data_IF_213459914636
#
_entry.id   IF_213459914636
#
_cell.length_a   1.000
_cell.length_b   1.000
_cell.length_c   1.000
_cell.angle_alpha   90.00
_cell.angle_beta   90.00
_cell.angle_gamma   90.00
#
_symmetry.space_group_name_H-M   'P 1'
#
loop_
_entity.id
_entity.type
_entity.pdbx_description
1 polymer ?
#
# COMPACT_ATOMS: atom_id res chain seq x y z
N UNK A 1 -82.06 59.04 28.64
CA UNK A 1 -80.90 58.68 29.89
C UNK A 1 -80.60 57.32 29.93
N UNK A 2 -81.90 56.24 30.13
CA UNK A 2 -82.10 54.84 29.99
C UNK A 2 -80.99 54.18 28.75
N UNK A 3 -81.44 54.80 27.64
CA UNK A 3 -81.27 54.84 26.48
C UNK A 3 -79.71 54.51 26.24
N UNK A 4 -79.24 55.93 26.66
CA UNK A 4 -77.88 55.49 26.63
C UNK A 4 -77.25 54.53 27.16
N UNK A 5 -77.40 54.71 28.94
CA UNK A 5 -76.45 53.29 29.25
C UNK A 5 -77.10 52.32 28.67
N UNK A 6 -77.99 52.33 28.35
CA UNK A 6 -78.20 50.33 27.56
C UNK A 6 -77.36 50.63 26.48
N UNK A 7 -77.11 51.79 25.50
CA UNK A 7 -75.72 51.76 24.19
C UNK A 7 -74.60 51.14 25.33
N UNK A 8 -74.15 52.19 26.25
CA UNK A 8 -72.70 51.98 26.86
C UNK A 8 -72.57 50.34 27.39
N UNK A 9 -73.67 49.68 27.67
CA UNK A 9 -73.49 48.28 28.07
C UNK A 9 -73.24 47.63 27.35
N UNK A 10 -73.84 47.59 26.15
CA UNK A 10 -73.68 47.05 24.70
C UNK A 10 -72.65 46.85 24.44
N UNK A 11 -72.31 48.32 24.36
CA UNK A 11 -70.74 48.06 23.86
C UNK A 11 -70.00 47.97 24.50
N UNK A 12 -69.93 47.95 25.66
CA UNK A 12 -69.17 47.35 27.00
C UNK A 12 -68.62 45.82 26.68
N UNK A 13 -69.74 45.04 26.59
CA UNK A 13 -70.12 43.70 26.52
C UNK A 13 -69.65 43.03 25.16
N UNK A 14 -69.85 44.21 23.89
CA UNK A 14 -69.38 43.89 22.92
C UNK A 14 -67.55 43.83 22.84
N UNK A 15 -67.09 44.80 23.68
CA UNK A 15 -65.65 45.23 23.86
C UNK A 15 -64.58 43.98 24.80
N UNK A 16 -65.64 43.94 25.63
CA UNK A 16 -65.45 42.72 26.42
C UNK A 16 -65.35 41.10 25.69
N UNK A 17 -66.26 40.93 24.79
CA UNK A 17 -66.16 39.75 24.12
C UNK A 17 -64.73 39.88 23.10
N UNK A 18 -64.56 40.75 22.52
CA UNK A 18 -63.76 41.05 21.16
C UNK A 18 -62.60 41.19 21.94
N UNK A 19 -61.98 41.36 23.11
CA UNK A 19 -60.84 41.44 24.08
C UNK A 19 -60.61 40.14 24.77
N UNK A 20 -61.76 39.24 24.98
CA UNK A 20 -61.43 37.90 25.41
C UNK A 20 -61.47 36.83 23.84
N UNK A 21 -61.77 37.05 23.13
CA UNK A 21 -61.56 36.17 21.86
C UNK A 21 -59.72 37.19 21.40
N UNK A 22 -59.68 37.76 21.73
CA UNK A 22 -57.91 38.36 21.44
C UNK A 22 -57.11 37.84 22.30
N UNK A 23 -57.30 37.86 23.31
CA UNK A 23 -56.52 36.91 24.56
C UNK A 23 -56.70 35.50 24.40
N UNK A 24 -57.65 34.38 24.27
CA UNK A 24 -57.62 33.33 23.54
C UNK A 24 -56.62 33.30 22.28
N UNK A 25 -56.83 33.58 21.88
CA UNK A 25 -56.04 33.94 20.48
C UNK A 25 -54.43 34.11 20.47
N UNK A 26 -54.42 34.94 21.49
CA UNK A 26 -52.82 35.12 22.11
C UNK A 26 -52.28 34.59 22.93
N UNK A 27 -53.14 33.59 23.62
CA UNK A 27 -52.66 32.64 24.44
C UNK A 27 -52.17 31.45 23.50
N UNK A 28 -53.33 31.03 22.31
CA UNK A 28 -52.84 29.83 21.23
C UNK A 28 -51.72 29.46 21.10
N UNK A 29 -51.49 31.08 20.34
CA UNK A 29 -50.41 31.35 19.46
C UNK A 29 -48.84 31.44 20.65
N UNK A 30 -49.04 31.82 22.02
CA UNK A 30 -47.95 31.57 22.88
C UNK A 30 -47.76 30.22 23.16
N UNK A 31 -48.78 29.46 23.21
CA UNK A 31 -48.66 27.82 22.67
C UNK A 31 -48.24 27.33 22.17
N UNK A 32 -48.38 27.91 20.95
CA UNK A 32 -47.72 26.70 19.85
C UNK A 32 -46.06 27.65 19.36
N UNK A 33 -45.96 28.88 19.97
CA UNK A 33 -44.84 29.51 19.74
C UNK A 33 -43.74 28.85 20.78
N UNK A 34 -44.60 28.49 22.21
CA UNK A 34 -43.52 27.48 23.26
C UNK A 34 -43.35 26.08 22.91
N UNK A 35 -44.24 25.54 22.00
CA UNK A 35 -44.00 24.60 21.49
C UNK A 35 -42.73 24.13 20.41
N UNK A 36 -43.26 24.87 19.72
CA UNK A 36 -41.85 25.09 18.62
C UNK A 36 -40.95 25.50 18.90
N UNK A 37 -40.67 26.20 20.08
CA UNK A 37 -39.32 26.86 20.25
C UNK A 37 -38.61 25.40 21.37
N UNK A 38 -39.41 24.53 21.87
CA UNK A 38 -39.18 23.20 22.40
C UNK A 38 -38.09 22.45 21.25
N UNK A 39 -39.02 22.16 20.42
CA UNK A 39 -38.49 21.14 19.18
C UNK A 39 -37.46 21.58 18.69
N UNK A 40 -36.94 23.05 18.71
CA UNK A 40 -36.17 23.53 18.32
C UNK A 40 -34.88 22.99 18.67
N UNK A 41 -35.25 23.64 20.30
CA UNK A 41 -34.38 23.15 21.14
C UNK A 41 -33.93 22.04 21.50
N UNK A 42 -34.51 20.74 20.94
CA UNK A 42 -34.44 19.49 21.10
C UNK A 42 -33.29 19.10 19.61
N UNK A 43 -33.63 19.75 19.02
CA UNK A 43 -33.22 19.38 17.46
C UNK A 43 -32.01 19.96 17.13
N UNK A 44 -31.69 21.30 17.79
CA UNK A 44 -30.50 21.83 17.90
C UNK A 44 -29.86 21.22 19.13
N UNK A 45 -30.04 20.36 20.24
CA UNK A 45 -29.11 19.44 21.10
C UNK A 45 -28.93 18.64 20.22
N UNK A 46 -29.77 17.52 19.27
CA UNK A 46 -29.56 16.42 18.67
C UNK A 46 -28.10 16.78 17.91
N UNK A 47 -28.32 18.29 17.24
CA UNK A 47 -26.98 18.48 15.86
C UNK A 47 -25.95 18.54 16.80
N UNK A 48 -26.08 19.29 17.58
CA UNK A 48 -25.10 19.41 18.38
C UNK A 48 -23.94 18.15 19.02
N UNK A 49 -24.57 17.13 19.67
CA UNK A 49 -24.62 15.96 19.61
C UNK A 49 -23.54 15.17 18.57
N UNK A 50 -24.48 15.10 17.38
CA UNK A 50 -23.96 14.32 16.12
C UNK A 50 -22.49 15.40 16.02
N UNK A 51 -22.86 16.78 15.77
CA UNK A 51 -21.75 17.40 15.42
C UNK A 51 -19.94 16.74 16.36
N UNK A 52 -20.52 16.60 17.84
CA UNK A 52 -19.18 16.34 18.57
C UNK A 52 -18.84 15.00 17.93
N UNK A 53 -19.90 14.04 17.82
CA UNK A 53 -19.41 12.53 17.19
C UNK A 53 -18.63 12.79 15.86
N UNK A 54 -19.06 13.74 14.83
CA UNK A 54 -18.50 13.82 13.67
C UNK A 54 -16.86 14.42 13.97
N UNK A 55 -16.66 15.58 14.88
CA UNK A 55 -15.38 15.56 15.29
C UNK A 55 -14.33 14.76 15.74
N UNK A 56 -15.23 13.98 16.74
CA UNK A 56 -14.11 12.87 17.14
C UNK A 56 -14.21 11.72 16.44
N UNK A 57 -14.79 11.40 15.54
CA UNK A 57 -14.34 10.81 14.15
C UNK A 57 -13.10 10.99 13.08
N UNK A 58 -13.28 12.51 13.18
CA UNK A 58 -12.49 13.31 12.13
C UNK A 58 -11.32 13.17 13.10
N UNK A 59 -10.94 13.55 14.18
CA UNK A 59 -9.43 13.18 15.18
C UNK A 59 -9.16 11.97 15.16
N UNK A 60 -9.92 11.26 14.80
CA UNK A 60 -9.29 9.85 15.26
C UNK A 60 -9.20 9.49 13.65
N UNK A 61 -9.31 9.75 12.66
CA UNK A 61 -9.23 9.55 11.42
C UNK A 61 -7.75 10.12 10.98
N UNK A 62 -7.85 11.71 11.04
CA UNK A 62 -6.61 12.08 11.73
C UNK A 62 -5.15 11.29 11.68
N UNK A 63 -5.29 10.52 12.70
CA UNK A 63 -5.11 10.10 14.22
C UNK A 63 -4.31 8.93 12.94
N UNK A 64 -4.75 8.02 12.61
CA UNK A 64 -4.82 7.06 11.43
C UNK A 64 -3.96 7.19 10.30
N UNK A 65 -4.34 8.27 9.81
CA UNK A 65 -3.50 8.89 8.81
C UNK A 65 -2.24 9.13 8.79
N UNK A 66 -1.70 9.66 10.25
CA UNK A 66 -0.41 10.24 10.62
C UNK A 66 0.16 8.92 10.71
N UNK A 67 -0.06 7.69 11.47
CA UNK A 67 0.35 6.29 11.81
C UNK A 67 0.95 6.02 10.50
N UNK A 68 -0.52 5.88 9.47
CA UNK A 68 -0.33 5.33 7.93
C UNK A 68 0.69 6.44 7.22
N UNK A 69 1.18 7.62 7.33
CA UNK A 69 1.85 8.14 6.66
C UNK A 69 3.58 7.49 6.82
N UNK A 70 3.71 7.52 8.70
CA UNK A 70 5.33 7.44 9.10
C UNK A 70 5.23 6.24 9.18
N UNK A 71 3.92 4.70 9.59
CA UNK A 71 4.31 3.46 8.32
C UNK A 71 5.18 3.68 6.54
N UNK A 72 4.42 4.39 6.26
CA UNK A 72 4.82 4.40 5.00
C UNK A 72 6.46 4.73 4.63
N UNK A 73 6.56 6.22 5.59
CA UNK A 73 8.25 6.94 5.41
C UNK A 73 9.17 5.56 5.77
N UNK A 74 8.86 4.81 7.22
CA UNK A 74 9.65 3.68 7.66
C UNK A 74 9.61 2.79 6.37
N UNK A 75 9.06 2.20 5.47
CA UNK A 75 8.71 1.03 4.86
C UNK A 75 9.86 1.70 3.67
N UNK A 76 9.40 3.11 2.74
CA UNK A 76 10.44 3.67 1.66
C UNK A 76 11.89 3.74 1.98
N UNK A 77 12.27 3.75 3.73
CA UNK A 77 13.39 4.52 4.11
C UNK A 77 14.16 2.46 3.91
N UNK A 78 13.26 1.47 4.33
CA UNK A 78 13.72 0.13 4.54
C UNK A 78 13.75 -0.59 2.99
N UNK A 79 13.26 -0.37 2.38
CA UNK A 79 13.00 -0.51 0.58
C UNK A 79 14.57 -0.02 0.22
N UNK A 80 14.49 1.30 0.54
CA UNK A 80 16.04 2.18 0.32
C UNK A 80 17.14 1.30 0.82
N UNK A 81 17.13 1.23 1.86
CA UNK A 81 18.34 0.21 2.03
C UNK A 81 18.63 -1.09 1.98
N UNK A 82 17.51 -2.04 1.52
CA UNK A 82 17.74 -3.06 1.19
C UNK A 82 18.09 -3.41 -0.46
N UNK A 83 17.24 -1.78 -1.42
CA UNK A 83 17.79 -2.00 -2.98
C UNK A 83 19.13 -1.39 -2.54
N UNK A 84 19.47 -1.08 -1.65
CA UNK A 84 21.37 -0.98 -1.57
C UNK A 84 21.99 -1.64 -1.43
N UNK A 85 21.94 -2.82 -0.25
CA UNK A 85 22.31 -4.01 -0.15
C UNK A 85 22.52 -4.75 -0.62
N UNK A 86 21.23 -4.79 -1.76
CA UNK A 86 21.04 -5.41 -2.55
C UNK A 86 22.42 -5.28 -4.29
N UNK A 87 22.21 -4.06 -4.28
CA UNK A 87 23.32 -3.08 -5.38
C UNK A 87 24.70 -4.01 -4.92
N UNK A 88 25.00 -4.03 -3.64
CA UNK A 88 26.22 -4.19 -3.22
C UNK A 88 26.46 -5.67 -3.12
N UNK A 89 25.51 -6.61 -2.92
CA UNK A 89 25.85 -7.96 -2.89
C UNK A 89 26.06 -8.55 -4.60
N UNK A 90 25.11 -7.51 -5.67
CA UNK A 90 25.32 -7.87 -6.98
C UNK A 90 26.82 -7.74 -7.48
N UNK A 91 27.47 -6.72 -7.06
CA UNK A 91 28.89 -6.07 -7.35
C UNK A 91 29.33 -6.98 -6.44
N UNK A 92 29.47 -7.74 -5.09
CA UNK A 92 30.51 -8.63 -4.83
C UNK A 92 30.30 -9.42 -5.64
N UNK A 93 28.86 -10.54 -6.12
CA UNK A 93 28.97 -11.40 -6.86
C UNK A 93 29.52 -11.42 -8.08
N UNK A 94 29.53 -10.36 -8.88
CA UNK A 94 30.41 -10.05 -9.92
C UNK A 94 31.77 -10.05 -10.19
N UNK A 95 32.32 -9.28 -9.14
CA UNK A 95 33.87 -9.69 -8.63
C UNK A 95 34.18 -11.45 -8.17
N UNK A 96 33.73 -11.27 -7.72
CA UNK A 96 33.66 -13.15 -7.19
C UNK A 96 33.59 -14.11 -8.82
N UNK A 97 32.43 -14.14 -9.38
CA UNK A 97 32.84 -14.65 -10.65
C UNK A 97 33.82 -14.08 -11.27
N UNK A 98 34.56 -12.66 -11.54
CA UNK A 98 35.56 -12.35 -12.33
C UNK A 98 36.53 -12.98 -12.07
N UNK A 99 36.80 -12.68 -10.49
CA UNK A 99 38.22 -13.78 -10.26
C UNK A 99 37.99 -14.99 -10.38
N UNK A 100 36.99 -15.91 -10.01
CA UNK A 100 37.05 -17.17 -10.19
C UNK A 100 37.17 -17.56 -11.94
N UNK A 101 36.80 -16.65 -12.71
CA UNK A 101 36.99 -17.41 -14.16
C UNK A 101 38.47 -16.96 -14.51
N UNK A 102 39.12 -15.63 -13.94
CA UNK A 102 40.22 -15.07 -14.00
C UNK A 102 41.20 -16.37 -13.77
N UNK A 103 41.55 -16.86 -12.30
CA UNK A 103 41.95 -17.92 -11.90
C UNK A 103 41.72 -19.50 -12.26
N UNK A 104 40.62 -19.78 -12.97
CA UNK A 104 40.70 -21.33 -13.45
C UNK A 104 40.67 -21.95 -13.89
N UNK A 105 41.76 -21.06 -14.85
CA UNK A 105 42.89 -21.32 -16.20
C UNK A 105 44.01 -21.88 -15.18
N UNK A 106 44.28 -21.25 -13.86
CA UNK A 106 45.79 -21.10 -13.19
C UNK A 106 45.37 -21.71 -11.86
N UNK A 107 44.06 -22.83 -11.25
CA UNK A 107 44.00 -24.11 -10.77
C UNK A 107 44.71 -25.24 -10.88
N UNK A 108 45.65 -25.83 -9.95
CA UNK A 108 46.05 -27.39 -10.57
C UNK A 108 45.06 -27.96 -10.55
N UNK A 109 44.05 -27.94 -10.14
CA UNK A 109 42.39 -28.57 -10.76
C UNK A 109 42.51 -28.78 -12.33
N UNK A 110 42.22 -27.39 -12.69
CA UNK A 110 42.05 -27.21 -13.99
C UNK A 110 43.41 -27.47 -15.02
N UNK A 111 44.83 -27.70 -14.19
CA UNK A 111 45.81 -27.95 -14.94
C UNK A 111 45.80 -29.92 -14.93
N UNK A 112 45.76 -30.25 -13.93
CA UNK A 112 45.50 -31.89 -13.53
C UNK A 112 44.21 -32.51 -14.46
N UNK A 113 43.00 -31.65 -14.96
CA UNK A 113 42.18 -32.11 -15.43
C UNK A 113 42.48 -31.87 -16.93
N UNK A 114 43.09 -30.78 -17.99
CA UNK A 114 43.66 -30.89 -19.17
C UNK A 114 44.93 -31.76 -19.20
N UNK A 115 45.93 -32.05 -18.22
CA UNK A 115 46.39 -33.04 -18.24
C UNK A 115 46.05 -34.67 -18.56
N UNK A 116 45.43 -34.77 -17.48
CA UNK A 116 44.53 -36.34 -17.60
C UNK A 116 43.68 -36.19 -19.29
N UNK A 117 43.10 -34.88 -19.97
CA UNK A 117 42.50 -35.32 -21.11
C UNK A 117 43.54 -35.52 -22.15
N UNK A 118 44.34 -34.61 -22.33
CA UNK A 118 45.57 -34.55 -22.73
C UNK A 118 46.04 -36.55 -23.46
N UNK A 119 46.00 -36.90 -22.16
CA UNK A 119 46.90 -37.95 -22.02
C UNK A 119 45.79 -39.30 -22.74
N UNK A 120 44.46 -39.18 -22.49
CA UNK A 120 43.44 -39.67 -22.18
C UNK A 120 42.70 -39.06 -23.96
N UNK A 121 43.34 -40.35 -25.16
CA UNK A 121 42.79 -40.39 -26.32
C UNK A 121 41.53 -40.09 -26.16
N UNK A 122 40.51 -38.84 -27.20
CA UNK A 122 39.42 -38.58 -26.86
C UNK A 122 38.20 -39.73 -27.08
N UNK A 123 39.11 -40.91 -27.79
CA UNK A 123 38.33 -41.93 -27.83
C UNK A 123 38.41 -43.22 -26.47
N UNK A 124 39.09 -43.07 -26.30
CA UNK A 124 39.37 -43.98 -24.49
C UNK A 124 38.22 -43.04 -23.74
N UNK A 125 38.26 -41.81 -23.62
CA UNK A 125 37.33 -41.38 -22.88
C UNK A 125 35.81 -41.62 -23.10
N UNK A 126 35.55 -41.49 -24.48
CA UNK A 126 33.77 -41.70 -25.14
C UNK A 126 33.76 -43.21 -25.34
N UNK A 127 34.91 -44.02 -24.35
CA UNK A 127 34.65 -45.64 -24.63
C UNK A 127 34.62 -45.55 -22.90
N UNK A 128 35.16 -45.02 -22.21
CA UNK A 128 34.85 -45.35 -20.57
C UNK A 128 33.72 -44.55 -20.53
N UNK A 129 32.62 -43.08 -21.19
CA UNK A 129 31.67 -42.57 -20.59
C UNK A 129 30.32 -43.83 -21.30
N UNK A 130 31.17 -44.09 -21.94
CA UNK A 130 29.81 -45.36 -22.75
C UNK A 130 29.19 -46.25 -22.31
N UNK A 131 30.75 -47.06 -21.62
CA UNK A 131 30.66 -48.14 -20.74
C UNK A 131 29.80 -48.15 -19.25
N UNK A 132 30.29 -46.63 -18.85
CA UNK A 132 29.66 -46.66 -17.39
C UNK A 132 28.14 -45.85 -17.29
N UNK A 133 28.27 -45.34 -18.55
CA UNK A 133 26.75 -44.56 -18.79
C UNK A 133 26.58 -44.65 -19.87
N UNK A 134 25.49 -45.78 -20.35
CA UNK A 134 25.50 -46.04 -21.80
C UNK A 134 23.69 -45.19 -21.78
N UNK A 135 23.19 -44.82 -20.80
CA UNK A 135 21.96 -43.49 -21.41
C UNK A 135 22.77 -42.06 -21.66
N UNK A 136 23.76 -41.58 -21.48
CA UNK A 136 24.58 -40.38 -22.00
C UNK A 136 24.44 -40.23 -23.57
N UNK A 137 23.65 -39.34 -23.72
CA UNK A 137 23.58 -39.44 -25.39
C UNK A 137 25.05 -38.48 -25.39
N UNK A 138 26.48 -39.05 -26.33
CA UNK A 138 27.45 -38.60 -26.69
C UNK A 138 27.69 -38.23 -27.61
N UNK A 139 26.60 -38.61 -28.43
CA UNK A 139 26.64 -37.71 -30.38
C UNK A 139 27.09 -36.80 -30.32
N UNK A 140 26.41 -35.16 -29.57
CA UNK A 140 27.26 -34.15 -29.91
C UNK A 140 28.98 -33.54 -29.61
N UNK A 141 29.63 -35.27 -28.35
CA UNK A 141 30.66 -34.52 -28.31
C UNK A 141 31.77 -35.45 -29.42
N UNK A 142 30.94 -36.75 -30.45
CA UNK A 142 31.50 -37.27 -31.19
C UNK A 142 32.16 -36.25 -32.57
N UNK A 143 31.63 -35.05 -32.58
CA UNK A 143 31.80 -34.21 -33.60
C UNK A 143 32.44 -32.80 -33.08
N UNK A 144 32.58 -32.42 -32.05
CA UNK A 144 32.81 -31.13 -31.47
C UNK A 144 33.77 -30.66 -31.07
N UNK A 145 34.93 -31.48 -30.62
CA UNK A 145 36.36 -31.33 -30.62
C UNK A 145 37.64 -30.85 -31.88
N UNK A 146 37.43 -29.92 -32.36
CA UNK A 146 38.73 -29.29 -33.07
C UNK A 146 39.28 -28.97 -31.94
N UNK A 147 41.03 -29.53 -31.79
CA UNK A 147 41.66 -28.65 -30.95
C UNK A 147 42.07 -27.14 -31.86
N UNK A 148 41.75 -25.89 -30.77
CA UNK A 148 42.96 -24.90 -31.66
C UNK A 148 44.35 -25.29 -32.31
N UNK A 149 44.15 -24.91 -33.64
CA UNK A 149 45.55 -24.57 -34.32
C UNK A 149 46.73 -24.66 -33.72
N UNK A 150 47.08 -25.17 -33.05
CA UNK A 150 48.88 -24.35 -32.51
C UNK A 150 49.30 -24.39 -34.12
N UNK A 151 49.54 -22.56 -34.18
CA UNK A 151 50.44 -22.45 -35.47
C UNK A 151 51.98 -22.76 -34.84
N UNK A 152 52.61 -23.70 -35.34
CA UNK A 152 54.49 -23.93 -35.00
C UNK A 152 55.01 -22.60 -35.16
N UNK A 153 55.11 -21.71 -34.26
CA UNK A 153 56.15 -20.25 -34.80
C UNK A 153 57.22 -21.69 -35.30
N UNK A 154 57.73 -21.54 -36.17
CA UNK A 154 59.10 -21.80 -36.61
C UNK A 154 59.84 -20.95 -36.51
N UNK A 155 60.69 -21.39 -35.76
CA UNK A 155 62.01 -20.69 -35.81
C UNK A 155 62.58 -20.20 -37.23
N UNK A 156 62.73 -19.08 -37.91
CA UNK A 156 64.14 -19.02 -38.88
C UNK A 156 63.87 -17.18 -38.82
#
# INVERSE_FOLDING_TARGET
MYEHLQADLRESESNFLNLTKQLDNANAAQRVAAEALEVANKEKKRLLDESKSHEQKARSLRKNLEAAEKGRKEAEAEVARLLGEKKEMEAKLENVEAEFVANFYNTEAYTNFSDYFARVGHQEVLTVLRTNHPSLGLGPLETGFSPPDVEDEEDS
#
